data_IF_339784457928
#
_entry.id   IF_339784457928
#
_cell.length_a   1.000
_cell.length_b   1.000
_cell.length_c   1.000
_cell.angle_alpha   90.00
_cell.angle_beta   90.00
_cell.angle_gamma   90.00
#
_symmetry.space_group_name_H-M   'P 1'
#
loop_
_entity.id
_entity.type
_entity.pdbx_description
1 polymer ?
#
# COMPACT_ATOMS: atom_id res chain seq x y z
N UNK A 1 18.75 -25.75 25.99
CA UNK A 1 18.94 -26.83 24.94
C UNK A 1 17.11 -26.80 24.42
N UNK A 2 16.39 -27.03 23.45
CA UNK A 2 15.49 -26.67 22.90
C UNK A 2 14.53 -28.13 22.37
N UNK A 3 13.39 -28.66 22.50
CA UNK A 3 13.15 -29.43 22.05
C UNK A 3 11.49 -28.92 21.48
N UNK A 4 11.14 -29.98 20.26
CA UNK A 4 9.79 -29.61 19.62
C UNK A 4 8.46 -30.04 20.14
N UNK A 5 7.85 -29.80 20.37
CA UNK A 5 6.42 -30.83 20.91
C UNK A 5 5.59 -30.56 19.67
N UNK A 6 5.39 -32.09 19.61
CA UNK A 6 4.01 -32.99 18.85
C UNK A 6 3.16 -33.59 19.21
N UNK A 7 1.95 -33.00 18.88
CA UNK A 7 0.69 -33.87 19.43
C UNK A 7 -0.20 -34.56 18.24
N UNK A 8 -0.28 -35.72 18.75
CA UNK A 8 -1.72 -36.41 17.29
C UNK A 8 -2.63 -36.05 17.20
N UNK A 9 -3.05 -35.74 15.89
CA UNK A 9 -3.79 -35.50 15.66
C UNK A 9 -5.19 -36.12 15.37
N UNK A 10 -5.85 -36.81 15.90
CA UNK A 10 -7.31 -38.07 15.69
C UNK A 10 -7.77 -37.44 14.36
N UNK A 11 -8.27 -36.61 13.96
CA UNK A 11 -8.49 -35.78 12.85
C UNK A 11 -8.20 -36.13 11.90
N UNK A 12 -6.78 -35.98 11.93
CA UNK A 12 -5.97 -35.86 10.76
C UNK A 12 -5.52 -36.85 10.62
N UNK A 13 -4.97 -37.63 11.19
CA UNK A 13 -4.30 -39.52 11.68
C UNK A 13 -3.15 -38.92 11.37
N UNK A 14 -1.86 -37.78 11.87
CA UNK A 14 -0.73 -37.21 12.26
C UNK A 14 -0.42 -36.62 13.12
N UNK A 15 1.13 -36.11 13.10
CA UNK A 15 1.29 -35.79 14.30
C UNK A 15 1.48 -34.20 13.81
N UNK A 16 0.80 -33.21 14.44
CA UNK A 16 0.63 -31.55 14.29
C UNK A 16 2.01 -31.20 15.31
N UNK A 17 2.59 -30.22 14.54
CA UNK A 17 3.63 -29.57 15.50
C UNK A 17 3.23 -28.42 16.65
N UNK A 18 3.16 -28.60 17.73
CA UNK A 18 2.65 -27.92 19.00
C UNK A 18 3.29 -26.57 19.28
N UNK A 19 4.73 -26.32 19.25
CA UNK A 19 5.55 -25.72 19.46
C UNK A 19 7.33 -26.17 19.92
N UNK A 20 7.35 -25.08 20.38
CA UNK A 20 8.96 -25.42 21.01
C UNK A 20 9.53 -25.33 22.36
N UNK A 21 9.05 -26.33 23.67
CA UNK A 21 10.13 -26.21 24.88
C UNK A 21 11.55 -25.51 24.69
N UNK A 22 11.54 -24.60 25.56
CA UNK A 22 13.26 -24.17 26.03
C UNK A 22 13.21 -24.05 27.55
N UNK A 23 14.50 -24.25 28.02
CA UNK A 23 14.65 -24.19 28.78
C UNK A 23 14.54 -22.80 29.35
N UNK A 24 13.92 -22.53 30.79
CA UNK A 24 13.73 -21.22 31.32
C UNK A 24 14.83 -20.70 31.09
N UNK A 25 16.13 -20.91 31.60
CA UNK A 25 16.98 -20.54 31.72
C UNK A 25 17.91 -19.33 29.99
N UNK A 26 17.21 -20.14 29.41
CA UNK A 26 17.14 -19.74 27.65
C UNK A 26 16.31 -18.85 27.54
N UNK A 27 15.11 -18.85 28.06
CA UNK A 27 14.14 -17.91 27.89
C UNK A 27 14.11 -16.18 28.37
N UNK A 28 14.62 -16.68 29.87
CA UNK A 28 15.04 -15.49 30.72
C UNK A 28 16.12 -14.49 30.11
N UNK A 29 16.98 -14.75 29.40
CA UNK A 29 18.29 -15.01 28.65
C UNK A 29 17.74 -13.76 27.50
N UNK A 30 16.91 -14.41 26.85
CA UNK A 30 16.43 -13.75 25.76
C UNK A 30 15.54 -12.96 26.11
N UNK A 31 14.90 -12.52 26.93
CA UNK A 31 13.76 -11.25 27.35
C UNK A 31 15.00 -10.60 28.28
N UNK A 32 16.00 -10.50 28.73
CA UNK A 32 16.79 -9.59 29.36
C UNK A 32 17.75 -8.84 28.04
N UNK A 33 17.89 -9.57 27.03
CA UNK A 33 18.76 -9.45 25.77
C UNK A 33 17.85 -8.02 25.02
N UNK A 34 16.62 -9.03 25.07
CA UNK A 34 15.04 -8.44 24.45
C UNK A 34 14.96 -7.00 25.39
N UNK A 35 15.01 -6.74 26.49
CA UNK A 35 14.81 -5.42 27.24
C UNK A 35 16.07 -4.60 27.20
N UNK A 36 17.33 -5.64 27.17
CA UNK A 36 18.49 -4.64 27.32
C UNK A 36 18.81 -3.51 25.45
N UNK A 37 17.53 -4.18 24.61
CA UNK A 37 18.14 -3.34 23.21
C UNK A 37 16.50 -2.50 22.95
N UNK A 38 15.24 -2.65 23.68
CA UNK A 38 14.12 -1.99 23.98
C UNK A 38 14.37 -0.39 23.10
N UNK A 39 15.10 0.01 24.13
CA UNK A 39 15.24 1.41 23.59
C UNK A 39 15.66 1.97 22.44
N UNK A 40 16.84 1.32 22.10
CA UNK A 40 17.68 1.39 20.88
C UNK A 40 16.92 1.17 19.70
N UNK A 41 15.50 0.15 19.84
CA UNK A 41 14.83 -0.36 19.21
C UNK A 41 13.78 0.79 18.97
N UNK A 42 13.16 1.30 19.64
CA UNK A 42 11.85 2.19 19.81
C UNK A 42 12.75 3.61 19.15
N UNK A 43 13.74 3.87 19.69
CA UNK A 43 14.40 4.98 18.81
C UNK A 43 14.98 5.28 16.96
N UNK A 44 15.37 3.97 16.71
CA UNK A 44 15.22 3.51 15.86
C UNK A 44 14.02 3.58 14.98
N UNK A 45 12.95 3.04 15.33
CA UNK A 45 11.65 2.87 14.96
C UNK A 45 11.21 4.37 14.63
N UNK A 46 10.78 5.07 16.06
CA UNK A 46 10.13 6.53 15.97
C UNK A 46 11.07 7.39 14.30
N UNK A 47 12.69 7.30 14.48
CA UNK A 47 13.45 8.10 13.85
C UNK A 47 12.93 7.62 12.18
N UNK A 48 13.31 5.90 11.92
CA UNK A 48 12.10 5.59 10.71
C UNK A 48 11.12 5.81 10.09
N UNK A 49 9.80 5.75 11.24
CA UNK A 49 8.78 6.49 11.36
C UNK A 49 8.90 8.03 10.68
N UNK A 50 9.51 8.74 11.28
CA UNK A 50 9.85 10.64 11.36
C UNK A 50 10.07 10.23 9.55
N UNK A 51 11.24 9.35 9.30
CA UNK A 51 11.79 9.63 8.04
C UNK A 51 10.61 8.80 6.92
N UNK A 52 10.02 8.51 7.25
CA UNK A 52 8.83 7.89 6.21
C UNK A 52 7.65 9.15 6.13
N UNK A 53 7.37 9.52 6.88
CA UNK A 53 6.25 10.23 6.72
C UNK A 53 7.14 11.79 5.71
N UNK A 54 8.12 11.61 6.57
CA UNK A 54 8.82 12.76 5.44
C UNK A 54 8.87 12.50 3.98
N UNK A 55 9.32 11.23 3.60
CA UNK A 55 9.38 10.49 1.90
C UNK A 55 7.81 10.68 2.32
N UNK A 56 6.91 10.25 2.43
CA UNK A 56 5.44 10.20 1.96
C UNK A 56 5.14 11.54 1.48
N UNK A 57 5.16 12.31 2.49
CA UNK A 57 4.98 13.75 2.19
C UNK A 57 5.47 14.57 1.15
N UNK A 58 6.99 14.16 0.79
CA UNK A 58 7.70 14.51 -0.47
C UNK A 58 6.96 13.86 -1.56
N UNK A 59 6.72 12.85 -1.99
CA UNK A 59 6.06 11.70 -2.51
C UNK A 59 4.66 12.28 -2.96
N UNK A 60 4.40 12.66 -2.14
CA UNK A 60 2.58 13.49 -2.51
C UNK A 60 2.52 14.47 -3.42
N UNK A 61 3.76 14.98 -2.48
CA UNK A 61 3.52 16.84 -3.31
C UNK A 61 4.41 16.63 -4.90
N UNK A 62 5.48 15.52 -5.03
CA UNK A 62 5.80 15.70 -6.42
C UNK A 62 4.86 14.90 -7.16
N UNK A 63 4.33 13.50 -6.90
CA UNK A 63 2.86 13.47 -7.51
C UNK A 63 2.14 14.35 -7.78
N UNK A 64 1.26 15.19 -6.89
CA UNK A 64 0.34 15.56 -7.32
C UNK A 64 1.05 16.52 -8.32
N UNK A 65 2.07 17.51 -8.51
CA UNK A 65 2.31 18.19 -8.90
C UNK A 65 2.99 17.62 -10.55
N UNK A 66 3.15 16.51 -10.34
CA UNK A 66 3.11 15.35 -12.45
C UNK A 66 1.98 15.60 -12.29
N UNK A 67 0.93 15.23 -11.84
CA UNK A 67 -0.34 14.62 -11.71
C UNK A 67 -1.31 16.31 -13.15
N UNK A 68 -0.48 17.82 -12.26
CA UNK A 68 -1.02 18.76 -12.84
C UNK A 68 -0.48 19.05 -14.03
N UNK A 69 0.72 18.88 -14.10
CA UNK A 69 1.61 18.91 -15.44
C UNK A 69 1.18 18.18 -16.96
N UNK A 70 0.56 17.15 -16.30
CA UNK A 70 0.26 16.27 -17.34
C UNK A 70 -1.22 16.47 -17.41
N UNK A 71 -2.13 17.15 -16.89
CA UNK A 71 -3.56 17.30 -16.58
C UNK A 71 -3.93 18.57 -16.16
N UNK A 72 -3.71 19.65 -16.75
CA UNK A 72 -4.23 21.15 -15.92
C UNK A 72 -5.13 21.54 -15.60
N UNK A 73 -6.21 20.84 -16.28
CA UNK A 73 -7.60 21.20 -16.37
C UNK A 73 -8.36 20.26 -14.84
N UNK A 74 -7.21 19.49 -14.28
CA UNK A 74 -8.00 18.89 -13.25
C UNK A 74 -8.37 20.28 -11.99
N UNK A 75 -9.46 19.46 -11.57
CA UNK A 75 -10.25 20.36 -10.76
C UNK A 75 -9.42 20.44 -9.35
N UNK A 76 -9.15 21.61 -8.39
CA UNK A 76 -8.20 21.88 -7.89
C UNK A 76 -8.30 20.97 -6.49
N UNK A 77 -7.26 20.52 -5.91
CA UNK A 77 -7.72 19.24 -4.98
C UNK A 77 -7.62 18.02 -5.36
N UNK A 78 -7.99 17.37 -6.31
CA UNK A 78 -8.04 15.87 -6.61
C UNK A 78 -6.80 15.85 -6.89
N UNK A 79 -6.06 16.39 -7.28
CA UNK A 79 -4.32 16.14 -7.71
C UNK A 79 -3.43 15.33 -6.18
N UNK A 80 -3.84 16.30 -5.39
CA UNK A 80 -3.73 15.51 -3.95
C UNK A 80 -4.18 14.22 -3.59
N UNK A 81 -5.61 14.48 -3.83
CA UNK A 81 -6.43 12.94 -3.60
C UNK A 81 -5.92 11.77 -3.87
N UNK A 82 -5.12 12.17 -5.76
CA UNK A 82 -4.79 11.19 -6.14
C UNK A 82 -3.21 10.58 -5.70
N UNK A 83 -2.34 11.81 -5.42
CA UNK A 83 -1.57 11.50 -4.78
C UNK A 83 -1.26 10.94 -3.60
N UNK A 84 -2.10 11.21 -2.59
CA UNK A 84 -2.09 10.44 -1.21
C UNK A 84 -2.31 9.37 -1.37
N UNK A 85 -3.30 8.90 -2.54
CA UNK A 85 -4.29 7.25 -2.53
C UNK A 85 -2.77 6.01 -2.77
N UNK A 86 -2.40 7.32 -4.29
CA UNK A 86 -1.14 6.34 -5.08
C UNK A 86 -0.23 6.53 -3.75
N UNK A 87 0.50 7.06 -2.77
CA UNK A 87 1.11 6.86 -1.75
C UNK A 87 0.95 5.58 -0.67
N UNK A 88 -0.20 5.28 -0.11
CA UNK A 88 -0.67 4.88 0.25
C UNK A 88 -0.93 3.24 -0.33
N UNK A 89 -1.07 3.39 -1.64
CA UNK A 89 -0.88 1.94 -2.43
C UNK A 89 0.62 2.06 -2.64
N UNK A 90 1.47 2.29 -2.75
CA UNK A 90 2.93 2.33 -3.17
C UNK A 90 4.26 2.37 -1.83
N UNK A 91 3.70 2.83 -0.75
CA UNK A 91 4.05 2.55 0.86
C UNK A 91 4.65 1.15 0.90
N UNK A 92 4.29 0.19 0.35
CA UNK A 92 4.72 -1.29 0.41
C UNK A 92 5.93 -1.66 0.12
N UNK A 93 6.90 -1.28 0.88
CA UNK A 93 7.96 -2.56 0.85
C UNK A 93 9.18 -2.27 -0.43
N UNK A 94 9.38 -0.83 -0.58
CA UNK A 94 9.93 -0.60 -2.09
C UNK A 94 11.32 -0.41 -1.66
N UNK A 95 12.64 -0.95 -2.08
CA UNK A 95 13.75 -0.91 -2.18
C UNK A 95 14.32 -0.18 -3.19
N UNK A 96 15.24 0.30 -3.33
CA UNK A 96 15.60 1.61 -4.29
C UNK A 96 14.98 1.26 -5.59
N UNK A 97 14.83 0.32 -6.26
CA UNK A 97 14.49 -0.02 -7.66
C UNK A 97 13.15 1.21 -8.05
N UNK A 98 12.29 1.23 -7.17
CA UNK A 98 10.80 1.54 -7.69
C UNK A 98 10.77 2.84 -7.15
N UNK A 99 11.49 3.59 -6.47
CA UNK A 99 12.05 4.76 -6.76
C UNK A 99 11.59 5.62 -8.08
N UNK A 100 12.22 5.16 -9.17
CA UNK A 100 12.62 5.52 -10.15
C UNK A 100 11.45 5.53 -11.12
N UNK A 101 10.13 4.32 -10.75
CA UNK A 101 9.20 4.26 -11.43
C UNK A 101 8.22 4.98 -10.45
N UNK A 102 8.24 5.47 -9.59
CA UNK A 102 6.76 6.01 -9.15
C UNK A 102 6.77 7.11 -9.39
N UNK A 103 7.28 8.12 -9.70
CA UNK A 103 7.10 9.61 -11.15
C UNK A 103 6.79 8.96 -12.82
N UNK A 104 6.91 7.84 -13.00
CA UNK A 104 6.70 7.39 -14.26
C UNK A 104 5.33 7.95 -14.65
N UNK A 105 5.63 8.75 -15.79
CA UNK A 105 3.90 8.82 -16.66
C UNK A 105 2.93 7.90 -16.79
N UNK A 106 3.18 6.86 -17.11
CA UNK A 106 2.22 6.21 -17.21
C UNK A 106 1.76 5.39 -15.55
N UNK A 107 2.82 5.59 -14.65
CA UNK A 107 1.98 5.19 -13.04
C UNK A 107 1.22 6.70 -13.00
N UNK A 108 1.62 7.92 -12.87
CA UNK A 108 0.54 9.29 -12.93
C UNK A 108 -0.67 8.63 -13.89
N UNK A 109 -0.58 8.53 -14.82
CA UNK A 109 -2.17 8.21 -15.79
C UNK A 109 -2.65 7.28 -15.40
N UNK A 110 -2.16 6.17 -14.91
CA UNK A 110 -2.75 4.84 -13.91
C UNK A 110 -3.85 5.46 -12.68
N UNK A 111 -2.47 5.94 -11.88
CA UNK A 111 -3.38 6.83 -10.71
C UNK A 111 -4.85 7.48 -11.35
N UNK A 112 -4.63 8.58 -12.13
CA UNK A 112 -5.48 9.66 -12.59
C UNK A 112 -6.91 8.65 -13.27
N UNK A 113 -6.71 7.28 -14.15
CA UNK A 113 -7.43 6.78 -15.14
C UNK A 113 -8.35 6.00 -13.77
N UNK A 114 -7.90 5.31 -12.61
CA UNK A 114 -8.37 4.79 -11.05
C UNK A 114 -9.06 6.07 -10.74
N UNK A 115 -8.63 6.64 -10.00
CA UNK A 115 -9.42 8.00 -9.87
C UNK A 115 -10.52 8.21 -10.18
N UNK A 116 -10.73 8.96 -11.33
CA UNK A 116 -11.89 9.11 -12.33
C UNK A 116 -12.86 7.90 -12.69
N UNK A 117 -11.88 6.52 -12.77
CA UNK A 117 -13.46 5.53 -12.46
C UNK A 117 -14.01 5.19 -11.41
N UNK A 118 -13.81 5.53 -10.35
CA UNK A 118 -14.12 5.24 -8.77
C UNK A 118 -15.04 6.37 -8.27
N UNK A 119 -14.29 7.74 -8.82
CA UNK A 119 -14.93 9.31 -8.00
C UNK A 119 -16.02 9.69 -8.92
N UNK A 120 -16.08 8.98 -10.54
CA UNK A 120 -17.02 10.58 -11.16
C UNK A 120 -17.75 9.47 -11.90
N UNK A 121 -17.14 8.29 -11.84
CA UNK A 121 -18.77 7.24 -12.74
C UNK A 121 -18.79 6.32 -11.75
N UNK A 122 -20.19 5.76 -12.34
CA UNK A 122 -20.60 4.33 -11.59
C UNK A 122 -20.36 3.06 -11.41
N UNK A 123 -18.94 2.97 -11.52
CA UNK A 123 -17.71 1.71 -11.48
C UNK A 123 -17.88 0.92 -10.02
N UNK A 124 -18.26 1.85 -9.16
CA UNK A 124 -18.21 1.18 -7.29
C UNK A 124 -19.64 0.37 -7.86
N UNK A 125 -20.33 1.22 -7.96
CA UNK A 125 -22.38 0.68 -7.82
C UNK A 125 -22.39 -0.71 -8.64
N UNK A 126 -21.99 -0.41 -10.20
CA UNK A 126 -21.61 -1.76 -10.73
C UNK A 126 -21.12 -2.99 -10.41
N UNK A 127 -19.90 -2.44 -9.23
CA UNK A 127 -19.68 -3.89 -8.69
C UNK A 127 -19.81 -4.11 -7.31
N UNK A 128 -20.99 -3.45 -7.12
CA UNK A 128 -22.03 -3.31 -6.06
C UNK A 128 -22.93 -4.48 -6.46
N UNK A 129 -23.38 -4.37 -7.84
CA UNK A 129 -24.39 -5.08 -8.26
C UNK A 129 -23.70 -6.36 -8.75
N UNK A 130 -22.76 -6.76 -8.20
CA UNK A 130 -22.16 -7.97 -8.77
C UNK A 130 -21.60 -7.98 -10.69
N UNK A 131 -21.46 -7.11 -10.81
CA UNK A 131 -21.10 -7.12 -12.21
C UNK A 131 -19.30 -7.48 -12.22
N UNK A 132 -19.14 -8.09 -13.10
CA UNK A 132 -17.48 -8.31 -13.15
C UNK A 132 -17.23 -6.90 -13.70
N UNK A 133 -15.40 -7.35 -13.51
CA UNK A 133 -14.69 -5.68 -13.03
C UNK A 133 -14.56 -5.72 -14.80
N UNK A 134 -13.96 -6.64 -15.86
CA UNK A 134 -13.91 -6.30 -17.32
C UNK A 134 -15.10 -5.44 -17.98
N UNK A 135 -16.54 -6.08 -17.52
CA UNK A 135 -18.21 -5.48 -17.92
C UNK A 135 -17.94 -4.28 -17.30
N UNK A 136 -17.43 -3.78 -15.69
CA UNK A 136 -18.15 -2.98 -15.51
C UNK A 136 -16.83 -1.90 -15.89
N UNK A 137 -15.60 -2.11 -16.08
CA UNK A 137 -14.55 -1.09 -17.08
C UNK A 137 -15.08 -0.84 -18.13
N UNK A 138 -15.77 -2.08 -18.94
CA UNK A 138 -15.86 -1.61 -20.67
C UNK A 138 -17.21 -0.30 -20.24
N UNK A 139 -18.13 -0.72 -19.55
CA UNK A 139 -19.30 0.45 -19.43
C UNK A 139 -19.25 1.69 -18.85
N UNK A 140 -18.02 1.96 -18.31
CA UNK A 140 -17.49 3.09 -17.95
C UNK A 140 -16.48 4.46 -18.91
N UNK A 141 -15.84 2.63 -20.14
CA UNK A 141 -14.79 3.42 -20.19
C UNK A 141 -14.88 4.97 -21.21
N UNK A 142 -15.67 5.11 -21.54
CA UNK A 142 -16.22 6.39 -22.68
C UNK A 142 -16.34 7.33 -21.57
N UNK A 143 -16.77 7.17 -20.46
CA UNK A 143 -17.06 8.55 -19.53
C UNK A 143 -16.06 8.83 -19.03
N UNK A 144 -15.21 8.02 -18.20
CA UNK A 144 -13.75 8.02 -17.83
C UNK A 144 -12.92 8.72 -19.04
N UNK A 145 -12.87 8.27 -20.33
CA UNK A 145 -12.24 8.99 -21.24
C UNK A 145 -12.22 10.33 -21.48
N UNK A 146 -13.60 10.73 -21.68
CA UNK A 146 -13.99 12.14 -21.86
C UNK A 146 -13.64 12.69 -20.75
N UNK A 147 -14.04 12.56 -19.56
CA UNK A 147 -13.53 13.17 -18.71
C UNK A 147 -11.76 13.41 -18.24
N UNK A 148 -11.07 12.56 -18.80
CA UNK A 148 -9.55 12.48 -18.91
C UNK A 148 -9.09 13.32 -19.77
N UNK A 149 -10.02 13.25 -21.17
CA UNK A 149 -9.67 14.73 -22.31
C UNK A 149 -10.02 15.98 -21.69
N UNK A 150 -10.87 16.24 -20.85
CA UNK A 150 -11.21 17.69 -20.37
C UNK A 150 -10.12 17.97 -19.72
N UNK A 151 -9.80 17.10 -18.87
CA UNK A 151 -8.10 17.51 -17.54
C UNK A 151 -7.50 17.92 -18.56
N UNK A 152 -7.13 17.37 -19.50
CA UNK A 152 -6.26 17.55 -20.33
C UNK A 152 -5.83 18.34 -21.33
N UNK A 153 -6.89 19.31 -21.42
CA UNK A 153 -6.58 20.49 -21.44
C UNK A 153 -6.70 21.41 -20.21
N UNK A 154 -6.72 22.85 -20.60
CA UNK A 154 -6.91 23.77 -19.37
C UNK A 154 -7.60 24.64 -19.38
#
# INVERSE_FOLDING_TARGET
MSAVVLKWSHARKRYERQGLLVDEAGLATAESECLADADARERRGEREARRRSELDQAYVGEFARRVRELFPGCPPGRERAIAEHACLKYTGRVGRSAAAKTYDEDAVRLAVLAHVRHTETSYDELLASGLDRREARRQVEDQVRSILTTWQQP
#
